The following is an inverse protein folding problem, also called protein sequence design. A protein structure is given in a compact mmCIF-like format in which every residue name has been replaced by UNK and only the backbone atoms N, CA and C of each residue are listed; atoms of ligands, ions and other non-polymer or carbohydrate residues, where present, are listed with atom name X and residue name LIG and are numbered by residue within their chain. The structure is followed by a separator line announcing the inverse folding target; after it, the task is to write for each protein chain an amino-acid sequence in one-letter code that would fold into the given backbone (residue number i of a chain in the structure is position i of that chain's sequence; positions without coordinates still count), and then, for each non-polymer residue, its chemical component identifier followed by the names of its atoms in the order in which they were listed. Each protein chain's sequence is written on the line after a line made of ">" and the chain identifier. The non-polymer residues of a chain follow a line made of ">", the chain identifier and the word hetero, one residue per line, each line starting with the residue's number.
data_IF_865445529819
#
_entry.id   IF_865445529819
#
_cell.length_a   1.000
_cell.length_b   1.000
_cell.length_c   1.000
_cell.angle_alpha   90.00
_cell.angle_beta   90.00
_cell.angle_gamma   90.00
#
_symmetry.space_group_name_H-M   'P 1'
#
loop_
_entity.id
_entity.type
_entity.pdbx_description
1 polymer ?
#
# COMPACT_ATOMS: atom_id res chain seq x y z
N UNK A 1 -72.78 19.81 20.62
CA UNK A 1 -71.13 20.66 20.31
C UNK A 1 -70.23 19.29 19.59
N UNK A 2 -69.15 20.08 18.96
CA UNK A 2 -68.12 19.01 18.21
C UNK A 2 -68.39 18.63 17.14
N UNK A 3 -68.22 19.22 16.21
CA UNK A 3 -67.82 18.77 14.71
C UNK A 3 -66.44 17.79 14.81
N UNK A 4 -66.01 16.60 14.05
CA UNK A 4 -65.55 15.98 13.79
C UNK A 4 -64.91 16.56 12.61
N UNK A 5 -63.57 17.07 12.67
CA UNK A 5 -62.81 17.93 11.39
C UNK A 5 -62.50 16.76 10.09
N UNK A 6 -62.88 17.15 9.24
CA UNK A 6 -62.40 16.38 7.47
C UNK A 6 -60.56 16.40 8.01
N UNK A 7 -60.32 14.95 7.72
CA UNK A 7 -59.04 15.08 7.24
C UNK A 7 -58.38 15.22 5.86
N UNK A 8 -57.63 15.80 5.06
CA UNK A 8 -57.67 16.40 3.72
C UNK A 8 -56.70 14.61 3.11
N UNK A 9 -57.49 14.54 1.98
CA UNK A 9 -57.13 13.32 1.37
C UNK A 9 -55.51 13.70 0.81
N UNK A 10 -54.22 12.33 1.06
CA UNK A 10 -53.57 12.22 0.16
C UNK A 10 -53.46 11.58 -1.28
N UNK A 11 -52.64 11.90 -1.68
CA UNK A 11 -52.86 11.29 -3.53
C UNK A 11 -52.54 9.99 -3.84
N UNK A 12 -53.23 8.91 -4.43
CA UNK A 12 -53.42 7.68 -4.05
C UNK A 12 -52.28 6.89 -4.94
N UNK A 13 -52.41 5.89 -4.03
CA UNK A 13 -51.22 4.49 -4.24
C UNK A 13 -51.53 3.92 -5.50
N UNK A 14 -51.32 4.08 -6.17
CA UNK A 14 -51.35 2.96 -7.51
C UNK A 14 -50.45 1.76 -7.69
N UNK A 15 -51.31 0.71 -6.93
CA UNK A 15 -50.93 -0.92 -6.99
C UNK A 15 -50.75 -1.25 -8.05
N UNK A 16 -49.57 -1.12 -8.48
CA UNK A 16 -49.74 -2.19 -10.16
C UNK A 16 -48.33 -3.25 -9.97
N UNK A 17 -48.82 -3.92 -9.54
CA UNK A 17 -48.32 -5.66 -9.93
C UNK A 17 -47.34 -6.35 -9.59
N UNK A 18 -47.52 -6.93 -8.57
CA UNK A 18 -47.14 -8.60 -8.35
C UNK A 18 -46.57 -9.26 -9.25
N UNK A 19 -45.83 -9.39 -10.27
CA UNK A 19 -45.35 -10.78 -10.87
C UNK A 19 -43.61 -10.69 -10.86
N UNK A 20 -43.28 -11.81 -10.76
CA UNK A 20 -42.76 -12.29 -10.86
C UNK A 20 -40.78 -12.55 -9.97
N UNK A 21 -40.80 -13.12 -8.70
CA UNK A 21 -39.33 -13.91 -8.67
C UNK A 21 -38.94 -14.35 -10.40
N UNK A 22 -37.30 -13.74 -10.49
CA UNK A 22 -35.86 -14.41 -10.40
C UNK A 22 -35.36 -13.16 -11.75
N UNK A 23 -33.83 -13.71 -10.63
CA UNK A 23 -32.49 -13.80 -12.08
C UNK A 23 -32.71 -12.62 -12.64
N UNK A 24 -31.89 -11.65 -12.48
CA UNK A 24 -30.48 -11.69 -12.90
C UNK A 24 -29.38 -10.45 -12.24
N UNK A 25 -28.05 -11.36 -12.11
CA UNK A 25 -27.59 -10.31 -11.64
C UNK A 25 -26.87 -9.28 -12.21
N UNK A 26 -26.95 -7.56 -11.94
CA UNK A 26 -25.61 -6.64 -12.28
C UNK A 26 -25.52 -6.18 -11.24
N UNK A 27 -24.30 -5.85 -11.42
CA UNK A 27 -23.45 -4.69 -10.07
C UNK A 27 -24.04 -4.35 -9.25
N UNK A 28 -24.52 -3.95 -8.54
CA UNK A 28 -24.28 -3.45 -7.20
C UNK A 28 -22.73 -2.73 -7.09
N UNK A 29 -22.18 -1.55 -7.90
CA UNK A 29 -20.60 -1.39 -7.66
C UNK A 29 -20.97 -0.68 -6.12
N UNK A 30 -20.31 -1.53 -5.50
CA UNK A 30 -20.10 -1.26 -4.29
C UNK A 30 -19.49 -0.33 -3.71
N UNK A 31 -19.15 1.00 -3.71
CA UNK A 31 -18.70 2.01 -3.41
C UNK A 31 -17.26 1.57 -2.39
N UNK A 32 -15.78 1.73 -3.28
CA UNK A 32 -15.09 0.89 -2.31
C UNK A 32 -14.49 1.60 -1.33
N UNK A 33 -14.57 1.89 -0.18
CA UNK A 33 -14.40 2.36 1.21
C UNK A 33 -15.72 2.14 2.37
N UNK A 34 -16.87 0.85 2.13
CA UNK A 34 -17.79 0.22 2.66
C UNK A 34 -17.14 -0.71 3.78
N UNK A 35 -17.21 -0.25 4.85
CA UNK A 35 -16.30 -1.52 5.57
C UNK A 35 -17.19 -2.27 5.90
N UNK A 36 -19.02 -2.05 5.71
CA UNK A 36 -19.72 -2.92 5.55
C UNK A 36 -18.89 -3.70 4.37
N UNK A 37 -18.94 -5.26 4.59
CA UNK A 37 -17.91 -6.32 3.53
C UNK A 37 -18.76 -6.47 2.88
N UNK A 38 -18.25 -6.57 1.32
CA UNK A 38 -19.42 -7.72 0.61
C UNK A 38 -20.00 -8.84 0.77
N UNK A 39 -21.36 -8.62 0.54
CA UNK A 39 -21.84 -9.73 0.87
C UNK A 39 -21.79 -10.92 0.47
N UNK A 40 -21.10 -11.69 1.08
CA UNK A 40 -20.55 -13.43 0.97
C UNK A 40 -21.67 -13.96 0.29
N UNK A 41 -20.61 -14.82 -1.07
CA UNK A 41 -22.12 -15.45 -1.35
C UNK A 41 -22.52 -16.65 -0.98
N UNK A 42 -23.98 -16.62 -0.78
CA UNK A 42 -24.45 -17.58 0.29
C UNK A 42 -24.65 -19.08 -0.43
N UNK A 43 -24.09 -20.07 -0.75
CA UNK A 43 -23.98 -21.24 -1.32
C UNK A 43 -25.16 -22.55 -1.12
N UNK A 44 -25.92 -22.90 -2.62
CA UNK A 44 -26.23 -24.62 -1.99
C UNK A 44 -24.81 -24.71 -2.55
N UNK A 45 -24.52 -26.10 -2.17
CA UNK A 45 -23.64 -27.11 -3.13
C UNK A 45 -23.78 -28.22 -3.37
N UNK A 46 -24.37 -28.19 -3.97
CA UNK A 46 -24.99 -29.36 -5.07
C UNK A 46 -24.28 -29.84 -6.02
N UNK A 47 -23.61 -28.02 -6.25
CA UNK A 47 -22.28 -28.05 -7.74
C UNK A 47 -21.12 -27.55 -7.16
N UNK A 48 -20.50 -28.90 -6.51
CA UNK A 48 -18.92 -27.69 -5.42
C UNK A 48 -17.84 -26.61 -6.30
N UNK A 49 -17.71 -27.75 -7.83
CA UNK A 49 -16.60 -26.58 -8.14
C UNK A 49 -17.25 -25.42 -9.36
N UNK A 50 -18.67 -25.13 -9.68
CA UNK A 50 -19.04 -23.78 -10.25
C UNK A 50 -18.27 -22.58 -8.86
N UNK A 51 -19.21 -23.30 -7.45
CA UNK A 51 -19.37 -22.93 -6.12
C UNK A 51 -17.68 -21.91 -5.95
N UNK A 52 -17.01 -23.46 -5.99
CA UNK A 52 -15.35 -22.79 -5.50
C UNK A 52 -14.96 -21.25 -6.80
N UNK A 53 -15.32 -21.61 -7.82
CA UNK A 53 -15.03 -20.37 -8.34
C UNK A 53 -15.52 -19.34 -8.21
N UNK A 54 -16.80 -19.23 -8.04
CA UNK A 54 -17.59 -18.35 -7.67
C UNK A 54 -17.34 -17.26 -6.27
N UNK A 55 -16.69 -17.97 -5.13
CA UNK A 55 -15.56 -17.91 -4.44
C UNK A 55 -14.18 -17.59 -4.88
N UNK A 56 -13.23 -18.00 -5.19
CA UNK A 56 -12.46 -17.66 -6.16
C UNK A 56 -12.61 -16.33 -6.54
N UNK A 57 -13.39 -16.10 -7.14
CA UNK A 57 -13.75 -14.60 -8.42
C UNK A 57 -14.10 -13.80 -7.42
N UNK A 58 -14.73 -13.81 -6.02
CA UNK A 58 -15.56 -12.94 -5.23
C UNK A 58 -14.33 -12.68 -4.77
N UNK A 59 -13.45 -13.19 -3.73
CA UNK A 59 -11.74 -13.35 -3.15
C UNK A 59 -11.34 -12.19 -3.85
N UNK A 60 -10.34 -12.55 -5.57
CA UNK A 60 -9.91 -12.18 -6.40
C UNK A 60 -10.77 -10.38 -6.85
N UNK A 61 -11.82 -10.06 -6.68
CA UNK A 61 -12.33 -9.02 -7.33
C UNK A 61 -12.12 -8.18 -6.01
N UNK A 62 -12.04 -8.68 -4.14
CA UNK A 62 -11.75 -8.02 -3.57
C UNK A 62 -10.76 -7.46 -3.08
N UNK A 63 -9.25 -8.41 -3.45
CA UNK A 63 -8.13 -8.31 -3.20
C UNK A 63 -7.76 -6.81 -4.30
N UNK A 64 -8.58 -7.16 -6.01
CA UNK A 64 -8.30 -6.04 -6.72
C UNK A 64 -8.89 -4.85 -5.92
N UNK A 65 -9.87 -4.68 -5.34
CA UNK A 65 -10.65 -3.02 -5.48
C UNK A 65 -10.28 -2.80 -4.30
N UNK A 66 -9.50 -3.87 -3.39
CA UNK A 66 -8.41 -2.98 -2.48
C UNK A 66 -7.23 -2.49 -2.98
N UNK A 67 -6.81 -2.81 -3.68
CA UNK A 67 -5.32 -2.19 -4.08
C UNK A 67 -5.75 -0.94 -4.95
N UNK A 68 -6.70 -1.01 -5.51
CA UNK A 68 -7.30 0.00 -6.50
C UNK A 68 -7.77 1.62 -5.64
N UNK A 69 -8.00 0.94 -4.31
CA UNK A 69 -8.54 1.90 -3.36
C UNK A 69 -7.00 2.43 -2.95
N UNK A 70 -6.05 1.86 -2.81
CA UNK A 70 -4.99 2.92 -1.98
C UNK A 70 -4.24 3.17 -3.57
N UNK A 71 -4.19 2.99 -4.64
CA UNK A 71 -3.68 3.14 -6.08
C UNK A 71 -4.73 4.81 -6.23
N UNK A 72 -5.61 4.66 -5.68
CA UNK A 72 -6.92 5.85 -6.44
C UNK A 72 -6.32 7.49 -5.62
N UNK A 73 -6.28 7.29 -4.57
CA UNK A 73 -5.55 8.26 -3.80
C UNK A 73 -4.37 8.65 -3.84
N UNK A 74 -3.72 7.76 -4.50
CA UNK A 74 -1.99 8.50 -4.70
C UNK A 74 -1.48 9.43 -5.51
N UNK A 75 -2.73 10.08 -6.41
CA UNK A 75 -2.41 11.04 -7.35
C UNK A 75 -2.56 12.39 -7.00
N UNK A 76 -3.73 12.57 -5.88
CA UNK A 76 -3.60 13.64 -4.88
C UNK A 76 -2.54 13.66 -4.26
N UNK A 77 -2.25 13.04 -3.67
CA UNK A 77 -1.15 13.20 -2.67
C UNK A 77 -0.26 13.18 -3.46
N UNK A 78 0.36 12.45 -4.39
CA UNK A 78 1.22 12.70 -5.01
C UNK A 78 2.04 14.45 -5.34
N UNK A 79 0.41 14.95 -6.36
CA UNK A 79 0.50 16.56 -6.78
C UNK A 79 0.98 17.55 -5.32
N UNK A 80 0.21 17.05 -4.63
CA UNK A 80 0.29 17.79 -3.23
C UNK A 80 1.98 17.83 -2.42
N UNK A 81 2.21 16.82 -2.48
CA UNK A 81 3.69 16.34 -2.01
C UNK A 81 4.74 17.27 -3.44
N UNK A 82 4.58 17.08 -4.45
CA UNK A 82 5.98 18.00 -5.50
C UNK A 82 5.11 19.37 -5.31
N UNK A 83 4.29 19.73 -5.60
CA UNK A 83 3.52 21.30 -5.07
C UNK A 83 4.58 21.62 -3.65
N UNK A 84 4.17 21.06 -2.73
CA UNK A 84 5.00 21.48 -1.72
C UNK A 84 6.30 22.10 -1.82
N UNK A 85 7.54 20.56 -2.46
CA UNK A 85 8.48 20.72 -2.78
C UNK A 85 9.30 21.30 -3.88
N UNK A 86 8.41 21.69 -4.67
CA UNK A 86 8.37 22.87 -5.72
C UNK A 86 8.46 24.13 -5.07
N UNK A 87 7.54 24.72 -3.80
CA UNK A 87 7.24 25.61 -3.35
C UNK A 87 8.57 25.79 -2.62
N UNK A 88 9.10 24.55 -1.60
CA UNK A 88 10.03 24.20 -1.13
C UNK A 88 11.40 25.53 -1.44
N UNK A 89 12.06 24.42 -2.70
CA UNK A 89 12.95 25.28 -3.40
C UNK A 89 12.94 26.18 -4.00
N UNK A 90 11.66 26.49 -4.83
CA UNK A 90 12.07 27.65 -5.49
C UNK A 90 11.92 29.14 -3.99
N UNK A 91 11.36 28.78 -2.65
CA UNK A 91 11.53 29.88 -1.61
C UNK A 91 12.57 29.48 -1.16
N UNK A 92 13.77 28.80 -1.04
CA UNK A 92 15.00 28.72 -0.57
C UNK A 92 15.54 29.04 -1.60
N UNK A 93 15.61 28.96 -2.88
CA UNK A 93 16.26 29.39 -3.89
C UNK A 93 16.04 31.43 -4.03
N UNK A 94 15.01 31.70 -4.04
CA UNK A 94 14.62 33.13 -3.70
C UNK A 94 15.09 33.99 -2.44
N UNK A 95 14.97 33.55 -1.72
CA UNK A 95 15.40 33.33 0.15
C UNK A 95 16.77 33.38 -0.18
N UNK A 96 17.83 32.87 -0.89
CA UNK A 96 19.04 32.96 -1.34
C UNK A 96 19.12 34.22 -2.18
N UNK A 97 18.48 34.47 -3.35
CA UNK A 97 19.24 35.20 -4.12
C UNK A 97 18.65 36.62 -4.18
N UNK A 98 17.15 36.72 -3.53
CA UNK A 98 17.00 38.45 -3.40
C UNK A 98 17.95 39.35 -2.35
N UNK A 99 18.33 38.46 -1.92
CA UNK A 99 19.21 39.57 -0.61
C UNK A 99 20.72 39.70 -1.60
N UNK A 100 21.26 38.87 -2.23
CA UNK A 100 22.32 38.58 -2.85
C UNK A 100 21.83 39.92 -4.01
N UNK A 101 20.78 40.36 -4.87
CA UNK A 101 20.53 40.54 -5.85
C UNK A 101 20.34 42.28 -4.75
N UNK A 102 19.73 42.34 -3.85
CA UNK A 102 19.95 43.86 -3.25
C UNK A 102 21.52 44.16 -2.94
N UNK A 103 22.00 43.65 -2.64
CA UNK A 103 23.58 43.48 -2.00
C UNK A 103 24.20 43.78 -3.32
N UNK A 104 23.94 43.74 -4.51
CA UNK A 104 24.27 44.02 -5.68
C UNK A 104 24.29 44.96 -6.18
N UNK A 105 23.40 45.88 -5.88
CA UNK A 105 22.62 46.91 -6.28
C UNK A 105 21.80 46.46 -7.71
N UNK A 106 21.46 45.70 -7.84
CA UNK A 106 20.68 44.87 -9.39
C UNK A 106 19.42 45.44 -8.94
N UNK A 107 18.70 45.20 -7.87
CA UNK A 107 17.35 45.51 -7.64
C UNK A 107 17.51 46.21 -6.10
N UNK A 108 17.08 46.79 -6.09
CA UNK A 108 16.78 47.65 -4.88
C UNK A 108 15.31 47.50 -3.69
N UNK A 109 15.89 46.89 -2.51
CA UNK A 109 14.55 46.64 -1.49
C UNK A 109 13.63 45.49 -1.43
N UNK A 110 14.53 44.71 -2.11
CA UNK A 110 13.85 43.02 -2.57
C UNK A 110 14.69 42.02 -1.06
N UNK A 111 15.44 42.57 -0.55
CA UNK A 111 16.25 41.81 0.74
C UNK A 111 15.06 41.43 1.55
N UNK A 112 13.52 42.11 1.91
CA UNK A 112 12.85 41.59 2.85
C UNK A 112 11.64 40.66 2.36
N UNK A 113 11.53 40.70 0.65
CA UNK A 113 11.38 39.82 0.44
C UNK A 113 11.69 38.05 0.40
N UNK A 114 12.96 38.31 0.36
CA UNK A 114 13.51 37.05 1.04
C UNK A 114 13.64 36.04 2.27
N UNK A 115 13.73 36.83 3.25
CA UNK A 115 13.05 36.13 4.50
C UNK A 115 11.10 35.34 4.63
N UNK A 116 10.48 36.23 3.91
CA UNK A 116 9.12 35.72 3.21
C UNK A 116 9.45 34.91 2.42
N UNK A 117 10.35 34.59 1.46
CA UNK A 117 10.82 33.46 0.82
C UNK A 117 11.00 32.20 1.62
N UNK A 118 11.79 32.61 2.48
CA UNK A 118 12.56 31.47 3.26
C UNK A 118 11.28 31.01 4.51
N UNK A 119 10.61 31.84 4.68
CA UNK A 119 9.51 31.60 5.60
C UNK A 119 7.93 30.38 4.91
N UNK A 120 8.66 30.67 3.63
CA UNK A 120 7.28 29.74 2.82
C UNK A 120 8.11 29.06 2.55
N UNK A 121 8.95 28.57 2.74
CA UNK A 121 10.07 26.95 2.18
C UNK A 121 9.85 26.16 3.49
N UNK A 122 10.06 26.57 4.53
CA UNK A 122 9.56 26.30 5.86
C UNK A 122 8.39 25.91 5.83
N UNK A 123 7.41 26.61 5.51
CA UNK A 123 6.00 26.23 5.71
C UNK A 123 5.94 25.06 4.59
N UNK A 124 6.48 25.23 3.54
CA UNK A 124 6.14 24.24 2.28
C UNK A 124 6.44 22.45 3.31
N UNK A 125 7.87 22.57 3.81
CA UNK A 125 8.39 21.38 4.39
C UNK A 125 7.30 20.82 5.72
N UNK A 126 6.96 21.86 6.32
CA UNK A 126 6.33 21.69 7.91
C UNK A 126 4.56 21.31 7.09
N UNK A 127 4.06 21.18 6.08
CA UNK A 127 3.18 21.06 5.43
C UNK A 127 3.22 19.77 5.27
N UNK A 128 4.10 19.39 4.24
CA UNK A 128 4.16 18.13 3.51
C UNK A 128 4.47 16.79 4.76
N UNK A 129 5.45 17.38 5.77
CA UNK A 129 5.55 16.73 7.55
C UNK A 129 4.15 16.50 8.14
N UNK A 130 3.83 17.02 8.13
CA UNK A 130 2.36 16.78 8.58
C UNK A 130 1.70 16.54 8.52
N UNK A 131 1.06 16.58 7.15
CA UNK A 131 0.00 15.82 6.24
C UNK A 131 0.71 14.31 5.96
N UNK A 132 1.95 14.43 6.09
CA UNK A 132 2.61 13.31 5.74
C UNK A 132 2.02 13.03 4.24
N UNK A 133 2.20 13.93 3.20
CA UNK A 133 1.76 13.60 1.80
C UNK A 133 3.19 12.83 1.06
N UNK A 134 3.91 13.33 1.32
CA UNK A 134 5.10 12.06 0.84
C UNK A 134 5.09 10.85 1.34
N UNK A 135 5.46 10.47 2.09
CA UNK A 135 5.11 8.99 3.31
C UNK A 135 3.74 8.18 2.76
N UNK A 136 2.78 9.03 3.02
CA UNK A 136 1.51 8.39 2.52
C UNK A 136 1.50 7.87 0.95
N UNK A 137 1.50 8.69 -0.13
CA UNK A 137 1.55 8.13 -1.01
C UNK A 137 2.52 6.92 -1.48
N UNK A 138 3.50 6.80 -0.70
CA UNK A 138 4.35 5.56 -0.90
C UNK A 138 3.89 4.83 -0.44
N UNK A 139 3.37 5.01 0.96
CA UNK A 139 3.46 3.70 1.74
C UNK A 139 1.74 3.07 1.06
N UNK A 140 0.75 3.63 -0.02
CA UNK A 140 -0.53 3.42 -0.18
C UNK A 140 0.38 2.62 -1.26
N UNK A 141 1.29 2.85 -2.35
CA UNK A 141 1.76 2.20 -3.29
C UNK A 141 2.12 1.13 -2.72
N UNK A 142 3.18 0.94 -1.71
CA UNK A 142 3.92 -0.32 -1.38
C UNK A 142 3.00 -1.50 -0.46
N UNK A 143 1.64 -0.96 -0.21
CA UNK A 143 0.44 -2.03 0.33
C UNK A 143 -0.04 -2.21 -1.08
N UNK A 144 -0.44 -1.15 -1.94
CA UNK A 144 -1.19 -2.17 -3.06
C UNK A 144 -0.51 -3.07 -3.95
N UNK A 145 0.61 -2.57 -4.09
CA UNK A 145 2.08 -3.87 -4.34
C UNK A 145 2.04 -5.31 -3.62
N UNK A 146 2.07 -5.21 -2.45
CA UNK A 146 1.83 -5.98 -1.89
C UNK A 146 0.96 -7.16 -1.59
N UNK A 147 -0.49 -6.59 -1.75
CA UNK A 147 -1.65 -7.15 -1.97
C UNK A 147 -1.69 -7.42 -3.28
N UNK A 148 -0.97 -6.99 -4.64
CA UNK A 148 -0.98 -7.56 -5.57
C UNK A 148 -0.08 -8.56 -6.04
N UNK A 149 1.14 -8.94 -5.17
CA UNK A 149 2.18 -9.80 -5.69
C UNK A 149 1.22 -11.47 -4.37
N UNK A 150 0.26 -11.00 -3.50
CA UNK A 150 -0.20 -12.29 -2.66
C UNK A 150 -1.67 -12.46 -3.46
N UNK A 151 -2.28 -11.67 -4.43
CA UNK A 151 -2.79 -11.96 -5.03
C UNK A 151 -2.25 -13.13 -6.47
N UNK A 152 -1.23 -12.42 -6.83
CA UNK A 152 -0.31 -13.46 -7.74
C UNK A 152 -0.49 -15.14 -7.52
N UNK A 153 -0.18 -14.85 -5.88
CA UNK A 153 0.47 -16.12 -5.60
C UNK A 153 -0.90 -16.89 -5.41
N UNK A 154 -2.17 -16.45 -4.79
CA UNK A 154 -3.58 -17.15 -5.36
C UNK A 154 -3.73 -17.33 -6.14
N UNK A 155 -3.61 -16.75 -7.29
CA UNK A 155 -3.88 -17.84 -8.98
C UNK A 155 -2.92 -18.51 -8.68
N UNK A 156 -1.95 -18.29 -8.94
CA UNK A 156 -1.09 -19.91 -9.10
C UNK A 156 -1.11 -20.97 -8.17
N UNK A 157 -1.87 -20.66 -6.66
CA UNK A 157 -1.96 -21.75 -5.69
C UNK A 157 -3.22 -22.18 -6.50
N UNK A 158 -4.05 -21.52 -7.20
CA UNK A 158 -5.61 -22.13 -7.34
C UNK A 158 -5.60 -22.83 -8.69
N UNK A 159 -4.72 -22.24 -9.16
CA UNK A 159 -4.75 -23.11 -10.94
C UNK A 159 -3.76 -24.54 -10.11
N UNK A 160 -2.23 -24.52 -9.28
CA UNK A 160 -2.30 -26.05 -8.89
C UNK A 160 -2.97 -26.84 -8.42
N UNK A 161 -3.87 -26.38 -7.78
CA UNK A 161 -5.23 -27.30 -7.01
C UNK A 161 -6.20 -27.74 -8.14
N UNK A 162 -6.50 -26.67 -8.95
CA UNK A 162 -7.34 -26.84 -9.99
C UNK A 162 -6.55 -28.01 -11.22
N UNK A 163 -5.44 -27.63 -11.30
CA UNK A 163 -4.52 -28.65 -12.53
C UNK A 163 -4.92 -30.40 -11.78
N UNK A 164 -4.57 -30.27 -10.42
CA UNK A 164 -4.51 -31.24 -9.74
C UNK A 164 -5.84 -32.51 -9.63
N UNK A 165 -7.35 -31.14 -9.57
CA UNK A 165 -8.06 -31.62 -9.57
C UNK A 165 -8.42 -32.20 -10.92
N UNK A 166 -7.89 -31.87 -12.08
CA UNK A 166 -8.18 -32.26 -13.70
C UNK A 166 -7.33 -33.37 -13.91
N UNK A 167 -6.21 -32.99 -13.45
CA UNK A 167 -5.20 -34.56 -13.70
C UNK A 167 -4.54 -35.41 -12.76
N UNK A 168 -4.68 -35.35 -11.89
CA UNK A 168 -4.08 -35.68 -10.92
C UNK A 168 -4.28 -37.57 -10.57
N UNK A 169 -3.85 -38.64 -9.68
CA UNK A 169 -4.53 -39.62 -9.61
C UNK A 169 -5.45 -39.62 -8.85
N UNK A 170 -6.75 -40.75 -9.31
CA UNK A 170 -7.91 -40.69 -8.11
C UNK A 170 -7.77 -41.09 -6.78
N UNK A 171 -6.42 -40.68 -6.77
CA UNK A 171 -6.56 -41.01 -4.56
C UNK A 171 -7.00 -39.80 -4.04
N UNK A 172 -7.58 -38.80 -3.99
CA UNK A 172 -8.44 -37.92 -3.47
C UNK A 172 -10.04 -38.03 -3.96
N UNK A 173 -10.85 -37.80 -2.58
CA UNK A 173 -12.06 -37.74 -2.96
C UNK A 173 -12.74 -36.10 -3.28
N UNK A 174 -13.58 -35.96 -3.91
CA UNK A 174 -13.94 -34.47 -4.13
C UNK A 174 -14.01 -33.51 -3.44
N UNK A 175 -14.31 -34.15 -2.08
CA UNK A 175 -14.50 -33.51 -0.70
C UNK A 175 -13.28 -32.80 -0.32
N UNK A 176 -11.67 -33.97 -0.32
CA UNK A 176 -10.62 -33.57 0.28
C UNK A 176 -10.29 -32.37 -0.78
N UNK A 177 -10.47 -32.12 -2.65
CA UNK A 177 -9.96 -31.25 -3.18
C UNK A 177 -10.81 -29.84 -2.86
N UNK A 178 -11.92 -30.07 -2.53
CA UNK A 178 -12.69 -28.69 -2.36
C UNK A 178 -12.05 -28.14 -0.70
N UNK A 179 -11.60 -28.99 0.31
CA UNK A 179 -11.52 -28.80 1.58
C UNK A 179 -10.06 -27.83 1.10
N UNK A 180 -9.19 -28.51 0.18
CA UNK A 180 -7.66 -27.33 -0.03
C UNK A 180 -7.67 -26.20 -0.59
N UNK A 181 -9.06 -26.58 -1.81
CA UNK A 181 -8.98 -25.19 -2.69
C UNK A 181 -9.86 -23.75 -1.52
N UNK A 182 -11.02 -24.49 -0.66
CA UNK A 182 -11.33 -23.55 0.77
C UNK A 182 -10.45 -22.88 1.06
N UNK A 183 -9.54 -23.95 1.75
CA UNK A 183 -7.70 -24.00 2.53
C UNK A 183 -6.80 -22.76 2.00
N UNK A 184 -6.87 -22.53 0.59
CA UNK A 184 -5.87 -21.85 -0.03
C UNK A 184 -6.80 -20.21 0.03
N UNK A 185 -8.26 -20.28 -0.25
CA UNK A 185 -8.73 -18.58 -0.19
C UNK A 185 -8.77 -18.00 1.36
N UNK A 186 -8.72 -18.87 2.13
CA UNK A 186 -9.17 -18.41 3.63
C UNK A 186 -7.59 -18.16 4.01
N UNK A 187 -6.86 -18.78 3.75
CA UNK A 187 -5.13 -18.35 4.06
C UNK A 187 -5.17 -17.23 3.46
N UNK A 188 -5.07 -16.34 2.24
CA UNK A 188 -5.24 -15.43 1.40
C UNK A 188 -6.19 -14.21 1.99
N UNK A 189 -7.39 -14.45 2.05
CA UNK A 189 -7.95 -13.56 3.09
C UNK A 189 -7.64 -13.06 4.74
N UNK A 190 -7.27 -13.75 5.37
CA UNK A 190 -6.50 -14.01 6.61
C UNK A 190 -5.01 -12.77 6.25
N UNK A 191 -4.76 -12.99 5.28
CA UNK A 191 -2.94 -12.64 4.99
C UNK A 191 -3.31 -11.25 4.43
N UNK A 192 -4.37 -10.94 3.47
CA UNK A 192 -4.70 -9.17 3.25
C UNK A 192 -5.32 -8.95 4.25
N UNK A 193 -6.01 -9.44 5.64
CA UNK A 193 -6.56 -8.83 6.65
C UNK A 193 -5.56 -8.92 7.47
N UNK A 194 -4.39 -9.05 7.70
CA UNK A 194 -3.35 -9.01 8.25
C UNK A 194 -2.82 -7.84 7.90
N UNK A 195 -2.58 -7.66 6.50
CA UNK A 195 -1.62 -6.55 5.94
C UNK A 195 -2.12 -5.00 6.02
N UNK A 196 -3.37 -5.15 5.89
CA UNK A 196 -3.91 -4.09 6.21
C UNK A 196 -3.95 -3.53 7.42
N UNK A 197 -4.45 -4.80 8.61
CA UNK A 197 -4.28 -4.40 10.23
C UNK A 197 -2.71 -3.89 10.52
N UNK A 198 -1.93 -4.88 10.36
CA UNK A 198 -0.30 -4.13 10.29
C UNK A 198 -0.14 -2.55 9.47
N UNK A 199 -0.36 -2.52 8.49
CA UNK A 199 -0.50 -0.88 8.31
C UNK A 199 -1.39 -0.11 9.14
N UNK A 200 -2.36 -0.56 9.13
CA UNK A 200 -2.73 0.57 10.26
C UNK A 200 -2.17 0.91 11.44
N UNK A 201 -1.79 -0.39 12.01
CA UNK A 201 -1.19 0.03 13.40
C UNK A 201 0.15 0.31 12.86
N UNK A 202 1.01 -0.06 12.14
CA UNK A 202 2.12 1.33 11.67
C UNK A 202 2.06 2.57 11.49
N UNK A 203 0.84 3.00 10.98
CA UNK A 203 0.20 4.15 11.25
C UNK A 203 -0.03 4.97 12.48
N UNK A 204 -0.72 4.08 13.32
CA UNK A 204 -0.82 4.33 14.67
C UNK A 204 0.13 4.77 15.11
N UNK A 205 1.38 4.33 15.25
CA UNK A 205 2.64 4.19 15.39
C UNK A 205 3.09 5.70 15.18
N UNK A 206 3.19 5.91 13.90
CA UNK A 206 4.05 7.00 13.13
C UNK A 206 2.90 8.34 13.65
N UNK A 207 2.07 7.83 13.83
CA UNK A 207 1.55 9.35 14.54
C UNK A 207 1.32 9.41 15.56
N UNK A 208 1.65 8.56 16.36
CA UNK A 208 1.83 8.91 17.83
C UNK A 208 3.72 9.27 17.89
N UNK A 209 4.58 8.70 17.18
CA UNK A 209 6.02 9.37 17.64
C UNK A 209 6.26 10.86 17.55
N UNK A 210 5.32 11.18 16.59
CA UNK A 210 5.54 12.22 15.89
C UNK A 210 6.70 11.99 14.96
N UNK A 211 6.52 13.18 13.69
CA UNK A 211 7.74 13.64 12.74
C UNK A 211 9.19 13.44 13.35
N UNK A 212 10.05 12.23 13.41
CA UNK A 212 11.28 12.05 13.84
C UNK A 212 12.23 13.70 13.37
N UNK A 213 12.67 14.66 14.15
CA UNK A 213 13.71 15.00 13.28
C UNK A 213 14.69 15.03 12.43
N UNK A 214 14.45 14.97 10.98
CA UNK A 214 15.46 14.98 10.14
C UNK A 214 16.83 15.40 10.77
N UNK A 215 17.55 14.81 11.49
CA UNK A 215 18.86 15.41 11.81
C UNK A 215 19.54 15.78 9.85
N UNK A 216 19.63 17.02 10.01
CA UNK A 216 19.73 17.85 8.68
C UNK A 216 21.42 16.58 8.48
N UNK A 217 21.44 16.00 7.86
CA UNK A 217 22.37 15.03 7.10
C UNK A 217 22.71 16.07 5.89
N UNK A 218 23.43 17.55 6.06
CA UNK A 218 24.14 18.63 5.09
C UNK A 218 25.06 17.32 4.36
N UNK A 219 24.67 16.84 3.11
CA UNK A 219 25.57 16.40 2.12
C UNK A 219 26.85 17.45 1.93
N UNK A 220 27.58 17.83 2.67
CA UNK A 220 28.98 18.71 2.39
C UNK A 220 30.08 18.39 3.08
N UNK A 221 31.08 16.91 2.25
CA UNK A 221 32.28 17.34 3.07
C UNK A 221 32.51 16.99 1.33
N UNK A 222 33.33 17.95 0.93
CA UNK A 222 34.18 17.66 -0.21
C UNK A 222 35.19 16.91 -0.17
N UNK A 223 35.53 16.01 -0.64
CA UNK A 223 37.01 14.57 0.13
C UNK A 223 38.11 15.09 -0.14
N UNK A 224 38.83 15.17 0.89
CA UNK A 224 40.36 15.64 1.14
C UNK A 224 40.66 14.94 0.57
N UNK A 225 41.46 14.80 -0.84
CA UNK A 225 42.13 13.78 -1.55
C UNK A 225 43.54 14.05 -0.52
N UNK A 226 43.87 12.00 -0.67
CA UNK A 226 44.66 11.79 0.31
C UNK A 226 46.20 12.35 -0.39
N UNK A 227 47.00 12.88 -0.45
CA UNK A 227 48.59 13.38 -0.91
C UNK A 227 48.62 11.80 -1.44
N UNK A 228 49.00 10.94 -2.40
CA UNK A 228 49.75 10.04 -3.04
C UNK A 228 51.21 9.97 -2.56
N UNK A 229 51.51 8.79 -1.92
CA UNK A 229 52.84 8.75 -1.31
C UNK A 229 53.08 7.68 -3.05
N UNK A 230 54.47 7.72 -3.30
CA UNK A 230 55.53 7.27 -4.37
C UNK A 230 54.95 5.44 -4.42
N UNK A 231 55.72 4.91 -5.47
CA UNK A 231 54.73 3.55 -5.59
C UNK A 231 55.79 2.21 -5.45
N UNK A 232 55.25 1.45 -4.24
CA UNK A 232 56.43 1.09 -3.49
C UNK A 232 55.80 -0.14 -3.00
N UNK A 233 55.55 -1.36 -3.53
CA UNK A 233 56.12 -2.97 -3.02
C UNK A 233 54.40 -2.87 -2.50
N UNK A 234 54.01 -4.03 -3.29
CA UNK A 234 52.75 -5.20 -2.91
C UNK A 234 53.02 -5.89 -1.90
N UNK A 235 52.31 -5.70 -0.58
CA UNK A 235 51.89 -6.70 0.45
C UNK A 235 50.97 -7.91 0.29
N UNK A 236 52.04 -8.94 0.14
CA UNK A 236 51.46 -10.26 0.22
C UNK A 236 49.81 -10.63 1.45
N UNK A 237 48.84 -11.26 0.77
CA UNK A 237 47.80 -11.76 1.89
C UNK A 237 48.07 -12.67 2.49
N UNK A 238 48.12 -12.89 3.82
CA UNK A 238 48.27 -13.99 5.18
C UNK A 238 46.91 -14.74 4.61
N UNK A 239 47.81 -16.08 4.34
CA UNK A 239 47.08 -17.16 3.86
C UNK A 239 46.44 -17.99 5.02
N UNK A 240 45.30 -17.90 5.19
CA UNK A 240 44.47 -19.08 5.81
C UNK A 240 44.68 -20.31 5.50
N UNK A 241 45.15 -21.09 6.22
CA UNK A 241 45.20 -22.76 6.30
C UNK A 241 44.00 -23.40 6.26
N UNK A 242 43.57 -24.20 5.28
CA UNK A 242 42.36 -25.13 5.40
C UNK A 242 42.50 -26.01 7.06
N UNK A 243 41.45 -25.92 7.69
CA UNK A 243 41.42 -27.09 8.97
C UNK A 243 41.22 -28.16 8.47
N UNK A 244 42.26 -28.95 8.38
CA UNK A 244 41.61 -30.44 7.85
C UNK A 244 41.24 -31.11 9.39
N UNK A 245 40.35 -32.48 9.52
CA UNK A 245 40.16 -32.95 10.58
C UNK A 245 40.98 -33.81 10.85
N UNK A 246 41.43 -33.53 12.09
CA UNK A 246 42.57 -34.91 12.55
C UNK A 246 41.57 -36.20 12.67
N UNK A 247 41.90 -37.19 11.82
CA UNK A 247 41.86 -38.26 12.06
C UNK A 247 42.07 -38.92 13.72
N UNK A 248 41.03 -39.50 14.56
CA UNK A 248 41.50 -39.98 15.75
C UNK A 248 42.07 -41.48 15.72
N UNK A 249 43.29 -42.33 16.11
CA UNK A 249 43.65 -43.00 16.07
C UNK A 249 42.44 -43.75 16.92
N UNK A 250 42.48 -45.44 16.31
CA UNK A 250 41.92 -46.48 17.50
C UNK A 250 42.32 -46.68 18.90
N UNK A 251 41.38 -47.04 19.47
CA UNK A 251 41.48 -47.32 21.11
C UNK A 251 42.21 -48.65 20.85
N UNK A 252 43.40 -49.37 22.01
CA UNK A 252 43.71 -50.60 22.39
C UNK A 252 42.85 -51.22 23.29
N UNK A 253 42.46 -52.60 22.88
CA UNK A 253 41.27 -53.51 23.44
C UNK A 253 41.41 -53.26 24.75
#
# INVERSE_FOLDING_TARGET
>A
MSQPEMQPEGPPQEERGARGERSDGTGDAVRPGDLTGRTFPVGDWGEPAERLDELYRWVERGALDTAHWYLADRVWKRRGARALRGGAVAGAVSGAALPLLDLTGALGGVAPWGYLALLLAVACVACDRYFGLTSGWIRDVATAQAVQRRLQALQFDWASESVREVLGPTEGTASEAAERCLSVLRRFTDDVTELVRSETADWMVEFRSGPAPLVMQSSVAPGTRPVEPPPGRFPLPPGARPNMPRQRPPEPR
#
